data_IF_111597251213
#
_entry.id   IF_111597251213
#
_cell.length_a   1.000
_cell.length_b   1.000
_cell.length_c   1.000
_cell.angle_alpha   90.00
_cell.angle_beta   90.00
_cell.angle_gamma   90.00
#
_symmetry.space_group_name_H-M   'P 1'
#
loop_
_entity.id
_entity.type
_entity.pdbx_description
1 polymer ?
#
# COMPACT_ATOMS: atom_id res chain seq x y z
N UNK A 1 -20.81 -6.38 -1.34
CA UNK A 1 -19.77 -5.66 -1.83
C UNK A 1 -18.95 -4.54 -0.74
N UNK A 2 -17.72 -4.28 -0.48
CA UNK A 2 -17.63 -3.57 0.51
C UNK A 2 -16.98 -1.79 -0.61
N UNK A 3 -17.56 -0.24 0.71
CA UNK A 3 -16.42 0.64 0.30
C UNK A 3 -15.46 0.96 0.12
N UNK A 4 -14.74 -0.14 0.77
CA UNK A 4 -13.39 -0.22 1.15
C UNK A 4 -12.59 -1.08 0.81
N UNK A 5 -11.91 -0.78 -0.65
CA UNK A 5 -10.74 -1.80 -0.97
C UNK A 5 -9.48 -1.42 -0.16
N UNK A 6 -8.47 -2.79 0.00
CA UNK A 6 -7.18 -2.75 0.69
C UNK A 6 -6.20 -3.31 -0.96
N UNK A 7 -5.87 -2.37 -1.84
CA UNK A 7 -4.63 -3.06 -2.69
C UNK A 7 -3.37 -3.27 -2.46
N UNK A 8 -2.76 -4.32 -2.54
CA UNK A 8 -1.44 -4.26 -1.82
C UNK A 8 -0.27 -4.90 -2.54
N UNK A 9 1.08 -4.59 -2.12
CA UNK A 9 2.65 -6.09 -2.70
C UNK A 9 2.89 -6.29 -1.19
N UNK A 10 3.15 -7.69 -1.37
CA UNK A 10 3.71 -8.33 -0.28
C UNK A 10 4.93 -8.95 -0.90
N UNK A 11 6.22 -9.17 -0.75
CA UNK A 11 7.37 -9.55 -0.97
C UNK A 11 7.08 -11.10 0.52
N UNK A 12 7.50 -10.36 1.43
CA UNK A 12 7.72 -11.12 2.38
C UNK A 12 6.36 -12.01 3.30
N UNK A 13 5.40 -11.18 3.60
CA UNK A 13 4.34 -11.52 3.96
C UNK A 13 4.06 -9.84 4.97
N UNK A 14 4.79 -9.87 5.48
CA UNK A 14 4.56 -8.77 6.25
C UNK A 14 3.52 -7.44 5.95
N UNK A 15 3.92 -7.37 4.91
CA UNK A 15 2.45 -6.80 4.41
C UNK A 15 0.77 -6.88 4.31
N UNK A 16 1.44 -8.02 3.39
CA UNK A 16 -0.12 -9.03 3.57
C UNK A 16 -0.91 -9.44 5.38
N UNK A 17 0.36 -9.01 6.06
CA UNK A 17 -0.37 -9.34 7.06
C UNK A 17 -0.95 -8.34 7.85
N UNK A 18 -0.33 -7.36 8.13
CA UNK A 18 -0.69 -5.46 8.25
C UNK A 18 -2.42 -5.58 7.55
N UNK A 19 -2.12 -6.07 6.12
CA UNK A 19 -3.62 -5.71 5.55
C UNK A 19 -4.32 -6.49 5.56
N UNK A 20 -4.26 -7.75 6.09
CA UNK A 20 -5.43 -8.80 6.67
C UNK A 20 -5.99 -8.09 7.66
N UNK A 21 -4.84 -7.93 9.26
CA UNK A 21 -5.96 -7.37 10.28
C UNK A 21 -6.39 -5.69 10.14
N UNK A 22 -5.96 -4.77 8.98
CA UNK A 22 -6.90 -3.92 8.71
C UNK A 22 -7.83 -4.05 7.83
N UNK A 23 -7.84 -5.29 7.08
CA UNK A 23 -8.93 -5.33 6.11
C UNK A 23 -10.14 -6.17 7.18
N UNK A 24 -10.00 -7.30 8.30
CA UNK A 24 -10.72 -7.78 8.96
C UNK A 24 -11.10 -7.00 9.71
N UNK A 25 -10.71 -5.63 9.99
CA UNK A 25 -11.35 -4.42 11.38
C UNK A 25 -12.34 -3.86 10.49
N UNK A 26 -11.56 -3.40 9.27
CA UNK A 26 -12.77 -2.55 8.44
C UNK A 26 -13.92 -3.39 7.70
N UNK A 27 -13.80 -4.60 7.35
CA UNK A 27 -14.84 -5.44 6.37
C UNK A 27 -14.44 -4.78 4.96
N UNK A 28 -12.92 -4.33 4.54
CA UNK A 28 -12.63 -4.20 3.41
C UNK A 28 -12.23 -5.30 2.18
N UNK A 29 -12.33 -5.20 0.92
CA UNK A 29 -12.09 -6.38 -0.32
C UNK A 29 -10.76 -5.96 -0.49
N UNK A 30 -9.45 -7.43 -0.37
CA UNK A 30 -8.31 -6.86 -0.34
C UNK A 30 -7.84 -7.48 -1.83
N UNK A 31 -6.94 -7.06 -2.55
CA UNK A 31 -6.23 -7.81 -3.91
C UNK A 31 -4.52 -7.49 -3.86
N UNK A 32 -4.10 -8.44 -3.68
CA UNK A 32 -2.82 -8.59 -4.11
C UNK A 32 -2.33 -7.54 -5.25
N UNK A 33 -1.51 -7.12 -5.86
CA UNK A 33 -0.52 -7.25 -6.94
C UNK A 33 0.63 -7.69 -7.02
N UNK A 34 0.90 -8.10 -8.31
CA UNK A 34 2.45 -8.41 -8.34
C UNK A 34 2.93 -8.22 -9.76
N UNK A 35 4.13 -7.91 -9.97
CA UNK A 35 4.73 -7.44 -11.71
C UNK A 35 5.40 -8.52 -12.01
N UNK A 36 5.83 -8.87 -13.36
CA UNK A 36 6.46 -9.73 -14.10
C UNK A 36 7.38 -10.04 -13.43
N UNK A 37 8.50 -9.81 -12.72
CA UNK A 37 9.56 -9.49 -11.92
C UNK A 37 9.93 -10.81 -11.12
N UNK A 38 10.99 -11.24 -11.27
CA UNK A 38 10.98 -12.03 -9.85
C UNK A 38 11.75 -11.66 -8.89
N UNK A 39 11.04 -11.73 -7.76
CA UNK A 39 11.69 -11.02 -6.40
C UNK A 39 11.97 -11.47 -5.07
N UNK A 40 12.11 -12.94 -5.42
CA UNK A 40 12.28 -14.01 -4.48
C UNK A 40 13.93 -13.84 -4.55
N UNK A 41 14.22 -14.24 -2.92
CA UNK A 41 15.49 -14.54 -2.37
C UNK A 41 16.35 -13.72 -2.01
N UNK A 42 17.63 -13.47 -2.00
CA UNK A 42 18.60 -12.50 -1.84
C UNK A 42 18.80 -11.57 -3.40
N UNK A 43 19.00 -12.22 -4.17
CA UNK A 43 18.83 -11.47 -5.71
C UNK A 43 17.30 -10.22 -5.69
N UNK A 44 16.36 -11.14 -5.55
CA UNK A 44 15.25 -10.50 -5.63
C UNK A 44 14.98 -9.44 -4.75
N UNK A 45 15.78 -9.04 -3.54
CA UNK A 45 15.75 -8.26 -2.55
C UNK A 45 16.51 -6.96 -3.25
N UNK A 46 17.83 -7.61 -3.73
CA UNK A 46 18.47 -6.14 -4.35
C UNK A 46 18.09 -5.70 -5.39
N UNK A 47 17.31 -6.93 -6.32
CA UNK A 47 16.45 -6.22 -7.64
C UNK A 47 15.31 -4.93 -7.16
N UNK A 48 14.64 -5.28 -6.07
CA UNK A 48 13.74 -4.28 -5.30
C UNK A 48 14.64 -3.18 -4.89
N UNK A 49 15.52 -2.77 -4.00
CA UNK A 49 16.08 -1.81 -4.42
C UNK A 49 16.59 -0.68 -4.87
N UNK A 50 16.93 -1.50 -6.23
CA UNK A 50 18.00 -1.03 -7.57
C UNK A 50 16.27 -0.57 -7.99
N UNK A 51 14.96 -1.18 -8.30
CA UNK A 51 14.07 -0.71 -9.35
C UNK A 51 13.54 0.30 -8.28
N UNK A 52 13.26 0.24 -7.03
CA UNK A 52 13.02 1.28 -6.18
C UNK A 52 13.90 2.93 -6.46
N UNK A 53 15.05 2.92 -5.74
CA UNK A 53 16.15 4.15 -6.74
C UNK A 53 16.28 4.28 -8.14
N UNK A 54 15.62 3.83 -9.14
CA UNK A 54 15.76 4.21 -10.29
C UNK A 54 14.67 4.64 -10.64
N UNK A 55 13.61 4.11 -9.73
CA UNK A 55 11.99 4.73 -9.78
C UNK A 55 11.61 3.16 -11.36
N UNK A 56 11.74 2.74 -11.35
CA UNK A 56 11.78 1.76 -12.47
C UNK A 56 10.40 0.78 -12.44
N UNK A 57 8.93 0.30 -13.47
CA UNK A 57 8.21 -0.29 -13.20
C UNK A 57 8.40 -1.49 -14.11
N UNK A 58 7.64 -2.35 -13.78
CA UNK A 58 7.27 -3.33 -14.82
C UNK A 58 5.67 -3.41 -14.88
N UNK A 59 5.54 -4.29 -16.50
CA UNK A 59 4.01 -4.34 -16.09
C UNK A 59 3.53 -5.29 -14.98
N UNK A 60 2.20 -5.02 -14.60
CA UNK A 60 1.41 -5.78 -13.73
C UNK A 60 1.46 -6.95 -14.11
N UNK A 61 1.17 -8.01 -13.32
CA UNK A 61 -0.27 -9.37 -13.49
C UNK A 61 -1.52 -9.00 -13.29
N UNK A 62 -2.60 -9.11 -14.61
CA UNK A 62 -3.95 -8.87 -13.81
C UNK A 62 -4.11 -9.15 -12.89
N UNK A 63 -5.26 -8.44 -12.26
CA UNK A 63 -5.98 -8.71 -11.25
C UNK A 63 -7.22 -7.73 -11.74
N UNK A 64 -8.17 -8.00 -10.32
CA UNK A 64 -9.46 -8.24 -10.65
C UNK A 64 -9.75 -7.56 -9.13
N UNK A 65 -10.96 -6.62 -9.23
CA UNK A 65 -11.53 -6.23 -8.25
C UNK A 65 -13.41 -5.78 -8.69
N UNK A 66 -14.00 -5.97 -7.23
CA UNK A 66 -15.25 -6.37 -6.69
C UNK A 66 -16.28 -5.94 -8.40
N UNK A 67 -15.35 -3.96 -8.44
CA UNK A 67 -15.98 -3.28 -8.85
C UNK A 67 -15.02 -2.28 -9.43
N UNK A 68 -15.16 -1.11 -10.25
CA UNK A 68 -14.34 -0.37 -10.76
C UNK A 68 -13.94 0.45 -9.71
N UNK A 69 -12.59 1.21 -9.81
CA UNK A 69 -11.40 1.13 -8.88
C UNK A 69 -12.16 3.05 -8.14
N UNK A 70 -12.95 3.95 -9.30
CA UNK A 70 -13.73 5.19 -8.99
C UNK A 70 -15.03 4.80 -8.13
N UNK A 71 -15.14 3.64 -7.83
CA UNK A 71 -17.02 2.96 -7.19
C UNK A 71 -15.78 2.97 -5.41
N UNK A 72 -15.24 2.79 -5.24
CA UNK A 72 -14.77 2.34 -3.84
C UNK A 72 -14.76 3.95 -3.10
N UNK A 73 -15.24 4.06 -1.95
CA UNK A 73 -15.79 5.10 -1.41
C UNK A 73 -13.72 5.62 -1.10
N UNK A 74 -12.79 4.86 -0.33
CA UNK A 74 -11.73 4.90 -0.06
C UNK A 74 -11.08 3.60 -0.54
N UNK A 75 -9.58 4.14 -1.05
CA UNK A 75 -8.34 2.99 -1.73
C UNK A 75 -7.50 3.00 -0.64
N UNK A 76 -6.81 2.07 0.17
CA UNK A 76 -6.30 1.59 0.99
C UNK A 76 -5.10 1.11 0.16
N UNK A 77 -3.81 1.58 0.10
CA UNK A 77 -2.90 1.01 -0.55
C UNK A 77 -1.65 0.96 -0.09
N UNK A 78 -1.35 -0.29 0.57
CA UNK A 78 0.05 -0.97 1.39
C UNK A 78 0.89 -1.52 0.66
N UNK A 79 1.98 -0.95 0.65
CA UNK A 79 3.47 -1.15 0.32
C UNK A 79 4.51 -1.31 1.24
N UNK A 80 5.39 -2.41 1.14
CA UNK A 80 6.88 -2.07 1.67
C UNK A 80 7.68 -0.75 1.39
N UNK A 81 8.76 -0.28 2.09
CA UNK A 81 9.63 0.58 2.13
C UNK A 81 10.80 0.03 1.46
N UNK A 82 10.55 0.35 -0.19
CA UNK A 82 12.02 -0.28 -0.56
C UNK A 82 13.10 0.98 -0.91
N UNK A 83 14.09 1.15 -0.15
CA UNK A 83 15.23 1.97 -0.40
C UNK A 83 14.42 3.36 -0.59
N UNK A 84 14.18 3.84 1.02
CA UNK A 84 13.05 4.62 1.19
C UNK A 84 11.70 5.04 -0.08
N UNK A 85 11.34 4.25 -0.84
CA UNK A 85 10.55 4.50 -1.83
C UNK A 85 9.32 3.62 -1.91
N UNK A 86 8.26 3.45 -2.49
CA UNK A 86 6.91 2.49 -2.47
C UNK A 86 7.58 1.96 -3.34
N UNK A 87 7.63 0.30 -3.22
CA UNK A 87 7.39 -0.62 -4.11
C UNK A 87 7.21 -0.39 -5.41
N UNK A 88 7.71 -1.46 -6.05
CA UNK A 88 7.90 -1.25 -7.69
C UNK A 88 6.28 -1.63 -8.22
N UNK A 89 5.88 -2.48 -8.06
CA UNK A 89 4.18 -2.86 -8.40
C UNK A 89 3.38 -1.82 -7.99
N UNK A 90 3.43 -1.08 -6.82
CA UNK A 90 2.57 0.13 -6.06
C UNK A 90 2.81 1.12 -7.28
N UNK A 91 3.95 1.20 -7.18
CA UNK A 91 4.26 2.72 -8.79
C UNK A 91 3.41 2.25 -9.72
N UNK A 92 3.59 0.52 -10.47
CA UNK A 92 3.47 0.63 -11.62
C UNK A 92 1.40 0.87 -11.90
N UNK A 93 1.04 0.54 -10.67
CA UNK A 93 -0.35 1.00 -10.03
C UNK A 93 -0.95 2.11 -10.54
N UNK A 94 0.17 2.80 -9.35
CA UNK A 94 -0.28 4.21 -9.26
C UNK A 94 -0.09 5.45 -10.58
N UNK A 95 0.88 4.64 -11.35
CA UNK A 95 1.09 5.76 -12.54
C UNK A 95 -0.01 5.27 -14.13
N UNK A 96 -0.30 4.04 -13.74
CA UNK A 96 -1.41 3.72 -14.81
C UNK A 96 -2.97 3.79 -13.91
N UNK A 97 -3.35 3.66 -12.93
CA UNK A 97 -4.39 3.90 -12.42
C UNK A 97 -4.82 4.52 -10.97
N UNK A 98 -4.19 5.40 -10.51
CA UNK A 98 -4.24 6.51 -9.50
C UNK A 98 -4.86 7.54 -9.64
N UNK A 99 -5.41 7.93 -10.80
CA UNK A 99 -6.17 8.84 -10.88
C UNK A 99 -7.87 8.33 -11.17
N UNK A 100 -7.65 7.09 -11.09
CA UNK A 100 -9.29 6.53 -11.12
C UNK A 100 -9.81 6.56 -9.43
N UNK A 101 -8.60 6.49 -8.69
CA UNK A 101 -9.06 6.61 -7.17
C UNK A 101 -9.37 8.23 -6.53
N UNK A 102 -11.26 8.11 -6.29
CA UNK A 102 -11.50 9.11 -5.51
C UNK A 102 -10.82 9.71 -3.76
N UNK A 103 -10.46 8.58 -3.92
CA UNK A 103 -9.82 8.91 -1.89
C UNK A 103 -8.62 7.64 -1.72
N UNK A 104 -7.67 8.45 -1.77
CA UNK A 104 -6.68 7.25 -0.73
C UNK A 104 -6.24 7.26 -0.07
N UNK A 105 -5.79 6.08 1.08
CA UNK A 105 -5.45 6.13 2.42
C UNK A 105 -3.95 5.08 2.18
N UNK A 106 -2.77 5.39 2.59
CA UNK A 106 -1.43 5.08 2.85
C UNK A 106 -1.40 3.77 4.16
N UNK A 107 -1.04 2.28 3.88
CA UNK A 107 -0.04 1.78 4.70
C UNK A 107 1.33 1.29 4.36
N UNK A 108 2.20 1.96 4.99
CA UNK A 108 3.57 1.50 4.23
C UNK A 108 3.92 0.87 5.37
N UNK A 109 4.54 -0.48 5.60
CA UNK A 109 5.37 -1.56 6.00
C UNK A 109 6.93 -1.33 5.69
N UNK A 110 7.58 -1.35 7.36
CA UNK A 110 9.10 -0.45 7.07
C UNK A 110 9.81 -1.99 8.24
N UNK A 111 11.07 -2.31 7.66
CA UNK A 111 11.99 -3.28 8.79
C UNK A 111 13.02 -2.38 9.59
N UNK A 112 12.91 -0.94 9.42
CA UNK A 112 14.07 -0.07 10.40
C UNK A 112 12.86 1.04 11.10
N UNK A 113 13.58 1.53 12.09
CA UNK A 113 13.18 2.53 13.02
C UNK A 113 12.90 3.89 12.07
N UNK A 114 13.55 4.36 10.64
CA UNK A 114 12.90 5.44 10.14
C UNK A 114 11.53 5.04 9.57
N UNK A 115 10.33 6.09 9.86
CA UNK A 115 9.41 5.94 9.07
C UNK A 115 9.04 5.96 7.91
N UNK A 116 10.00 6.84 7.25
CA UNK A 116 9.75 6.92 5.68
C UNK A 116 8.26 7.14 5.10
N UNK A 117 8.17 8.51 5.96
CA UNK A 117 6.69 9.37 5.82
C UNK A 117 6.69 10.05 4.88
N UNK A 118 8.13 10.57 4.33
CA UNK A 118 8.35 10.83 2.47
C UNK A 118 7.76 9.74 1.56
N UNK A 119 7.44 8.70 2.10
CA UNK A 119 7.32 8.08 0.62
C UNK A 119 5.70 8.13 0.18
N UNK A 120 4.97 8.86 1.24
CA UNK A 120 3.45 9.77 1.24
C UNK A 120 3.46 10.60 0.14
N UNK A 121 4.01 11.32 0.45
CA UNK A 121 4.20 12.47 -0.83
C UNK A 121 4.31 12.32 -2.45
N UNK A 122 5.82 11.02 -2.27
CA UNK A 122 5.91 10.55 -3.70
C UNK A 122 4.88 9.48 -4.25
N UNK A 123 3.89 9.03 -3.64
CA UNK A 123 3.03 8.70 -3.83
C UNK A 123 1.30 9.42 -4.54
N UNK A 124 1.71 10.89 -3.77
CA UNK A 124 0.55 11.76 -3.77
C UNK A 124 0.29 11.95 -5.35
N UNK A 125 1.85 11.80 -5.93
CA UNK A 125 2.34 12.21 -7.43
C UNK A 125 1.33 11.91 -8.39
N UNK A 126 1.07 10.81 -7.77
CA UNK A 126 0.19 9.97 -9.17
C UNK A 126 -1.51 9.88 -8.54
N UNK A 127 -1.68 10.56 -7.64
CA UNK A 127 -3.53 10.26 -7.76
C UNK A 127 -3.98 11.60 -7.66
N UNK A 128 -5.28 11.31 -7.98
CA UNK A 128 -6.27 12.64 -8.32
C UNK A 128 -6.29 13.78 -7.40
N UNK A 129 -5.54 12.94 -5.54
CA UNK A 129 -5.91 14.17 -4.48
C UNK A 129 -4.43 13.15 -3.26
N UNK A 130 -4.05 14.41 -2.73
CA UNK A 130 -3.25 14.05 -1.54
C UNK A 130 -4.25 12.68 -0.74
N UNK A 131 -3.33 11.87 -0.12
CA UNK A 131 -3.92 11.09 0.71
C UNK A 131 -4.74 11.91 1.78
N UNK A 132 -5.87 11.11 2.22
CA UNK A 132 -6.60 11.50 3.39
C UNK A 132 -6.15 10.83 4.92
N UNK A 133 -5.66 10.06 4.47
CA UNK A 133 -4.92 9.33 5.96
C UNK A 133 -3.46 8.14 5.77
N UNK A 134 -2.58 8.16 6.29
CA UNK A 134 -1.52 7.07 6.64
C UNK A 134 -1.19 6.96 7.70
N UNK A 135 -0.25 5.47 7.84
CA UNK A 135 0.21 5.51 8.49
C UNK A 135 1.40 4.50 8.61
N UNK A 136 2.73 4.37 8.83
CA UNK A 136 4.13 3.65 9.06
C UNK A 136 4.00 2.63 10.31
N UNK A 137 3.99 1.79 9.42
CA UNK A 137 4.29 0.39 10.53
C UNK A 137 5.15 -0.40 10.24
N UNK A 138 5.90 -0.74 11.60
CA UNK A 138 7.24 -1.63 11.81
C UNK A 138 6.52 -2.96 12.46
N UNK A 139 6.33 -4.05 11.74
CA UNK A 139 6.15 -5.40 12.13
C UNK A 139 6.77 -5.45 13.07
N UNK A 140 6.61 -6.33 14.58
CA UNK A 140 7.23 -6.75 15.45
C UNK A 140 7.68 -5.33 16.17
N UNK A 141 7.50 -4.47 16.54
CA UNK A 141 7.84 -3.24 17.00
C UNK A 141 7.17 -3.28 18.08
N UNK A 142 7.10 -2.56 19.51
CA UNK A 142 6.33 -2.15 20.02
C UNK A 142 4.77 -1.56 20.04
N UNK A 143 5.41 -0.79 18.99
CA UNK A 143 4.06 0.41 18.41
C UNK A 143 3.24 -0.55 17.86
N UNK A 144 3.66 -1.33 17.05
CA UNK A 144 3.02 -1.98 15.69
C UNK A 144 1.31 -2.00 15.98
N UNK A 145 0.68 -2.40 17.44
CA UNK A 145 -0.57 -2.75 17.12
C UNK A 145 -1.41 -1.45 17.80
N UNK A 146 -0.79 -0.23 17.98
CA UNK A 146 -1.04 1.01 18.80
C UNK A 146 -1.24 1.42 17.31
N UNK A 147 -0.41 1.87 16.61
CA UNK A 147 -0.24 2.40 15.36
C UNK A 147 -1.52 1.75 14.09
N UNK A 148 -1.57 0.57 13.94
CA UNK A 148 -2.39 0.23 13.49
C UNK A 148 -3.94 -0.05 13.55
N UNK A 149 -4.07 0.04 15.15
CA UNK A 149 -5.58 0.51 15.97
C UNK A 149 -5.63 1.40 15.57
N UNK A 150 -5.10 2.28 16.12
CA UNK A 150 -4.92 3.89 15.39
C UNK A 150 -4.96 4.70 14.22
N UNK A 151 -4.96 3.88 13.28
CA UNK A 151 -5.42 3.83 11.93
C UNK A 151 -6.61 3.31 11.22
N UNK A 152 -7.12 2.24 11.81
CA UNK A 152 -8.74 1.81 12.03
C UNK A 152 -9.33 2.46 12.09
N UNK A 153 -9.24 3.17 13.59
CA UNK A 153 -10.41 4.24 14.01
C UNK A 153 -10.51 5.34 13.59
N UNK A 154 -8.97 6.11 12.88
CA UNK A 154 -8.95 7.42 11.70
C UNK A 154 -9.98 6.94 10.71
N UNK A 155 -9.62 5.66 10.17
CA UNK A 155 -10.57 5.76 8.76
C UNK A 155 -12.22 5.09 8.77
N UNK A 156 -12.20 4.75 10.41
CA UNK A 156 -13.72 4.78 10.42
C UNK A 156 -14.35 6.11 10.79
N UNK A 157 -13.38 7.14 11.69
CA UNK A 157 -13.98 8.51 12.20
C UNK A 157 -14.31 9.06 10.24
N UNK A 158 -13.20 8.34 9.54
CA UNK A 158 -13.59 9.60 8.13
C UNK A 158 -14.49 9.07 7.35
N UNK A 159 -15.24 7.61 7.23
CA UNK A 159 -16.13 7.09 6.94
C UNK A 159 -17.18 8.04 7.31
N UNK A 160 -17.62 7.82 8.71
CA UNK A 160 -18.42 8.76 9.38
C UNK A 160 -18.72 9.93 8.95
N UNK A 161 -18.12 10.92 8.26
CA UNK A 161 -18.15 11.99 7.62
C UNK A 161 -18.57 12.49 6.47
#
# INVERSE_FOLDING_TARGET
>A
MSDILCIYYSRTGHTWNAVCEIADALDAETVQITDDRDRSGWRGYIRCGMDAMKTSTRPLLPFQTEKPLSEYRLVIIATPVWAGRCASPIRALLKRRGLEMKNVAYVVTRSTTQRSEEVYDQMDMYTAQPHCLAVSLRPGSEGYEFWRNDFVQNVRRWLDN
#
